data_IF_084483414268
#
_entry.id   IF_084483414268
#
_cell.length_a   1.000
_cell.length_b   1.000
_cell.length_c   1.000
_cell.angle_alpha   90.00
_cell.angle_beta   90.00
_cell.angle_gamma   90.00
#
_symmetry.space_group_name_H-M   'P 1'
#
loop_
_entity.id
_entity.type
_entity.pdbx_description
1 polymer ?
#
# COMPACT_ATOMS: atom_id res chain seq x y z
N UNK A 1 -15.87 7.16 13.53
CA UNK A 1 -15.00 7.64 12.70
C UNK A 1 -13.99 6.02 12.23
N UNK A 2 -14.40 5.03 11.31
CA UNK A 2 -13.66 3.60 11.09
C UNK A 2 -12.71 4.23 10.84
N UNK A 3 -11.69 3.65 11.48
CA UNK A 3 -10.11 3.35 11.48
C UNK A 3 -10.16 2.49 10.81
N UNK A 4 -9.64 2.73 9.40
CA UNK A 4 -9.06 2.01 8.24
C UNK A 4 -7.63 1.20 9.08
N UNK A 5 -7.79 0.40 9.64
CA UNK A 5 -6.35 -0.42 10.16
C UNK A 5 -5.07 -0.64 9.32
N UNK A 6 -4.10 -0.01 9.09
CA UNK A 6 -3.27 -0.12 7.80
C UNK A 6 -2.60 -1.54 7.98
N UNK A 7 -3.03 -2.24 8.88
CA UNK A 7 -2.62 -3.51 9.48
C UNK A 7 -3.39 -4.81 8.73
N UNK A 8 -4.60 -4.30 8.25
CA UNK A 8 -5.41 -5.15 7.75
C UNK A 8 -5.31 -5.33 5.93
N UNK A 9 -4.70 -4.18 5.81
CA UNK A 9 -4.35 -3.75 4.37
C UNK A 9 -3.43 -4.11 4.43
N UNK A 10 -2.41 -4.39 4.84
CA UNK A 10 -0.77 -4.60 5.00
C UNK A 10 -0.97 -6.10 4.68
N UNK A 11 -2.06 -6.83 5.60
CA UNK A 11 -2.31 -8.68 6.13
C UNK A 11 -2.66 -9.15 4.61
N UNK A 12 -3.80 -8.36 4.03
CA UNK A 12 -4.07 -8.37 3.06
C UNK A 12 -3.18 -8.33 1.25
N UNK A 13 -2.52 -7.23 1.54
CA UNK A 13 -1.36 -7.18 0.52
C UNK A 13 -0.57 -8.39 0.56
N UNK A 14 0.13 -8.75 1.65
CA UNK A 14 1.04 -9.74 2.07
C UNK A 14 0.33 -11.38 1.16
N UNK A 15 -0.87 -11.23 1.64
CA UNK A 15 -1.46 -12.73 1.64
C UNK A 15 -1.42 -12.55 -0.13
N UNK A 16 -2.31 -11.66 -0.72
CA UNK A 16 -2.18 -11.55 -2.34
C UNK A 16 -0.70 -11.83 -2.85
N UNK A 17 0.28 -11.34 -2.21
CA UNK A 17 1.79 -11.64 -2.71
C UNK A 17 2.19 -12.90 -2.68
N UNK A 18 1.94 -13.58 -1.76
CA UNK A 18 2.49 -15.14 -1.52
C UNK A 18 1.48 -15.73 -2.50
N UNK A 19 0.17 -15.28 -2.62
CA UNK A 19 -0.66 -16.30 -3.38
C UNK A 19 -0.27 -16.33 -4.76
N UNK A 20 0.28 -15.34 -5.46
CA UNK A 20 0.07 -14.95 -6.89
C UNK A 20 1.81 -15.25 -7.24
N UNK A 21 3.14 -15.85 -6.68
CA UNK A 21 3.91 -16.08 -6.73
C UNK A 21 5.48 -15.64 -6.36
N UNK A 22 4.94 -13.87 -5.32
CA UNK A 22 6.17 -13.27 -4.86
C UNK A 22 6.04 -12.09 -5.15
N UNK A 23 6.95 -11.44 -5.59
CA UNK A 23 6.99 -9.88 -5.87
C UNK A 23 7.40 -9.18 -7.05
N UNK A 24 7.05 -10.34 -7.96
CA UNK A 24 6.17 -10.17 -9.63
C UNK A 24 5.29 -9.49 -9.88
N UNK A 25 5.03 -9.01 -8.62
CA UNK A 25 3.38 -8.79 -8.80
C UNK A 25 2.57 -7.19 -9.48
N UNK A 26 4.17 -6.57 -9.26
CA UNK A 26 3.74 -4.95 -9.85
C UNK A 26 4.75 -4.03 -9.67
N UNK A 27 4.98 -2.97 -10.38
CA UNK A 27 5.72 -1.67 -9.84
C UNK A 27 4.96 -0.89 -8.90
N UNK A 28 3.74 -0.83 -8.92
CA UNK A 28 2.99 -0.10 -7.97
C UNK A 28 1.89 -0.21 -7.31
N UNK A 29 1.84 0.24 -6.15
CA UNK A 29 0.46 -0.17 -5.56
C UNK A 29 -0.68 1.37 -5.18
N UNK A 30 -1.36 1.06 -5.73
CA UNK A 30 -2.82 2.24 -5.90
C UNK A 30 -3.93 2.23 -4.15
N UNK A 31 -4.13 3.39 -3.71
CA UNK A 31 -4.88 3.13 -2.65
C UNK A 31 -5.71 4.49 -1.85
N UNK A 32 -6.10 4.24 -1.28
CA UNK A 32 -7.07 5.94 -0.87
C UNK A 32 -6.09 6.87 -0.57
N UNK A 33 -6.23 8.05 -0.50
CA UNK A 33 -4.98 9.25 0.22
C UNK A 33 -5.43 9.45 1.51
N UNK A 34 -6.64 8.92 2.04
CA UNK A 34 -6.52 8.55 3.60
C UNK A 34 -5.32 7.70 4.33
N UNK A 35 -5.59 6.24 3.14
CA UNK A 35 -4.55 5.77 3.34
C UNK A 35 -2.87 5.75 3.16
N UNK A 36 -3.12 6.43 2.00
CA UNK A 36 -1.29 6.93 2.15
C UNK A 36 -0.72 7.78 3.11
N UNK A 37 -1.63 8.80 3.40
CA UNK A 37 -1.49 9.50 4.31
C UNK A 37 -1.08 8.88 5.79
N UNK A 38 -2.05 8.43 6.45
CA UNK A 38 -1.79 6.95 7.53
C UNK A 38 -0.66 6.40 7.41
N UNK A 39 0.34 6.04 6.16
CA UNK A 39 1.18 5.42 5.67
C UNK A 39 2.64 6.13 5.99
N UNK A 40 3.20 7.43 5.20
CA UNK A 40 3.08 8.78 5.44
C UNK A 40 3.70 9.13 6.56
N UNK A 41 2.44 9.21 7.66
CA UNK A 41 2.72 9.35 8.93
C UNK A 41 3.01 8.27 10.14
N UNK A 42 3.23 7.31 9.64
CA UNK A 42 3.75 6.34 10.37
C UNK A 42 5.33 5.78 9.87
N UNK A 43 5.55 6.25 8.66
CA UNK A 43 6.78 5.90 7.75
C UNK A 43 7.72 6.55 7.20
N UNK A 44 7.58 7.91 7.96
CA UNK A 44 8.36 9.13 7.47
C UNK A 44 9.44 8.95 6.28
N UNK A 45 10.61 7.99 7.07
CA UNK A 45 11.74 8.13 6.25
C UNK A 45 11.18 7.08 4.42
N UNK A 46 10.84 6.02 4.68
CA UNK A 46 10.28 5.46 3.54
C UNK A 46 9.77 5.93 2.22
N UNK A 47 8.81 7.00 3.20
CA UNK A 47 8.52 7.86 2.23
C UNK A 47 9.34 9.17 1.29
N UNK A 48 10.24 9.31 2.55
CA UNK A 48 11.19 10.66 2.35
C UNK A 48 12.13 9.44 1.09
N UNK A 49 12.44 8.47 1.19
CA UNK A 49 13.37 7.49 0.16
C UNK A 49 12.24 7.91 -0.85
N UNK A 50 11.23 7.85 -1.52
CA UNK A 50 10.10 7.18 -2.14
C UNK A 50 10.01 5.86 -2.48
N UNK A 51 9.93 5.30 -1.03
CA UNK A 51 9.62 4.09 -0.95
C UNK A 51 9.16 3.58 -0.06
N UNK A 52 7.30 4.16 0.48
CA UNK A 52 6.80 4.11 1.56
C UNK A 52 6.49 2.23 1.99
N UNK A 53 6.85 1.14 1.28
CA UNK A 53 6.68 -0.02 1.01
C UNK A 53 8.37 -0.77 0.60
N UNK A 54 9.34 0.02 1.83
CA UNK A 54 9.91 -0.72 0.99
C UNK A 54 10.29 -2.72 1.05
N UNK A 55 9.56 -3.35 2.02
CA UNK A 55 9.73 -4.72 2.10
C UNK A 55 9.10 -5.38 0.37
N UNK A 56 8.29 -4.17 -0.27
CA UNK A 56 7.60 -4.98 -1.18
C UNK A 56 7.70 -4.72 -2.34
N UNK A 57 8.93 -3.44 -2.51
CA UNK A 57 9.22 -2.83 -3.75
C UNK A 57 8.39 -1.95 -4.51
N UNK A 58 7.37 -1.47 -3.80
CA UNK A 58 6.09 -1.18 -4.82
C UNK A 58 6.07 0.12 -4.40
N UNK A 59 5.77 0.93 -5.44
CA UNK A 59 5.64 2.52 -5.32
C UNK A 59 4.34 2.71 -4.78
N UNK A 60 4.00 3.38 -4.17
CA UNK A 60 2.57 3.53 -3.86
C UNK A 60 2.12 5.18 -3.85
N UNK A 61 1.07 5.12 -4.13
CA UNK A 61 0.11 5.99 -5.13
C UNK A 61 -1.03 6.32 -4.56
N UNK A 62 -1.93 7.17 -4.37
CA UNK A 62 -3.00 8.04 -3.70
C UNK A 62 -3.86 8.26 -5.04
N UNK A 63 -4.99 7.32 -5.33
CA UNK A 63 -6.35 8.16 -5.61
C UNK A 63 -7.62 7.78 -5.29
N UNK A 64 -8.27 8.74 -4.88
CA UNK A 64 -9.62 9.09 -4.95
C UNK A 64 -10.74 7.66 -5.14
N UNK A 65 -10.32 6.99 -6.74
CA UNK A 65 -11.00 6.24 -7.28
C UNK A 65 -10.69 4.78 -6.37
N UNK A 66 -9.98 5.03 -5.90
CA UNK A 66 -10.04 3.27 -4.68
C UNK A 66 -10.55 3.50 -3.43
N UNK A 67 -11.53 2.62 -3.01
CA UNK A 67 -12.18 2.66 -1.90
C UNK A 67 -11.53 2.65 -0.71
N UNK A 68 -11.87 4.05 0.60
CA UNK A 68 -10.48 3.69 1.70
C UNK A 68 -10.06 2.32 2.50
N UNK A 69 -10.86 1.34 2.61
CA UNK A 69 -10.40 -0.33 2.96
C UNK A 69 -10.01 -0.86 1.84
N UNK A 70 -9.54 -0.90 0.56
CA UNK A 70 -9.49 -1.11 -1.05
C UNK A 70 -7.71 -0.74 -1.50
N UNK A 71 -6.93 -1.75 -1.86
CA UNK A 71 -6.06 -1.33 -2.68
C UNK A 71 -6.24 -1.71 -4.27
N UNK A 72 -5.49 -1.51 -5.01
CA UNK A 72 -5.19 -2.18 -6.28
C UNK A 72 -3.78 -2.40 -6.59
N UNK A 73 -3.23 -3.29 -7.48
CA UNK A 73 -1.70 -3.80 -7.53
C UNK A 73 -1.89 -3.52 -9.21
N UNK A 74 -0.81 -2.41 -9.69
CA UNK A 74 -1.03 -2.34 -11.12
C UNK A 74 0.87 -2.91 -11.36
N UNK A 75 0.99 -3.44 -12.44
CA UNK A 75 2.22 -4.12 -13.04
C UNK A 75 2.77 -3.12 -14.07
#
# INVERSE_FOLDING_TARGET
MAKVSLGVLLDQLCSEIVSRGGLELGTRLIVHPQVHRCVAESRPQEVAQGFPLMLLGLELTASEAVPPSSFKIVS
#
